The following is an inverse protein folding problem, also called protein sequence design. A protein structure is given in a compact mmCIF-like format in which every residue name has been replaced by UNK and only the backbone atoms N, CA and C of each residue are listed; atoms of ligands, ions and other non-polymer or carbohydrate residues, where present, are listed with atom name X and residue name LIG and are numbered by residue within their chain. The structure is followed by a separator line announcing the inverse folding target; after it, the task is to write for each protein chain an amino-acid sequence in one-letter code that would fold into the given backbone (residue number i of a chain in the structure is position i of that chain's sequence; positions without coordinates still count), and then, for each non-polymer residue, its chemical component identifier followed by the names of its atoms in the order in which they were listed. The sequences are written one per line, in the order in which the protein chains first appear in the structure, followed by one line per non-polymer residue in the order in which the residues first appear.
data_IF_376582061892
#
_entry.id   IF_376582061892
#
_cell.length_a   1.000
_cell.length_b   1.000
_cell.length_c   1.000
_cell.angle_alpha   90.00
_cell.angle_beta   90.00
_cell.angle_gamma   90.00
#
_symmetry.space_group_name_H-M   'P 1'
#
loop_
_entity.id
_entity.type
_entity.pdbx_description
1 polymer ?
#
# COMPACT_ATOMS: atom_id res chain seq x y z
N UNK A 1 8.34 -5.27 28.55
CA UNK A 1 6.93 -4.13 27.62
C UNK A 1 7.22 -5.03 26.37
N UNK A 2 5.90 -5.40 25.65
CA UNK A 2 6.33 -5.88 23.95
C UNK A 2 6.10 -5.06 23.21
N UNK A 3 6.17 -4.33 22.90
CA UNK A 3 5.88 -3.08 22.10
C UNK A 3 7.21 -2.33 21.32
N UNK A 4 7.92 -2.25 20.87
CA UNK A 4 8.80 -1.24 19.98
C UNK A 4 8.85 0.02 18.91
N UNK A 5 9.10 1.19 19.43
CA UNK A 5 8.77 2.49 18.91
C UNK A 5 10.10 2.38 17.91
N UNK A 6 9.57 2.41 16.39
CA UNK A 6 10.19 2.42 14.99
C UNK A 6 10.29 4.06 14.33
N UNK A 7 11.58 4.45 14.68
CA UNK A 7 11.32 5.99 13.86
C UNK A 7 12.25 5.93 12.59
N UNK A 8 11.58 6.31 11.50
CA UNK A 8 12.20 6.42 10.17
C UNK A 8 12.38 7.89 9.91
N UNK A 9 13.47 8.46 10.54
CA UNK A 9 13.92 9.88 9.87
C UNK A 9 14.02 10.66 8.71
N UNK A 10 13.84 9.28 7.63
CA UNK A 10 14.34 9.85 6.84
C UNK A 10 13.44 10.07 5.43
N UNK A 11 12.37 9.21 6.31
CA UNK A 11 11.22 9.20 5.71
C UNK A 11 9.83 10.03 6.15
N UNK A 12 10.14 10.64 7.49
CA UNK A 12 9.40 11.43 8.01
C UNK A 12 8.66 10.53 9.23
N UNK A 13 8.23 9.84 9.66
CA UNK A 13 7.04 8.72 10.16
C UNK A 13 7.90 7.83 11.33
N UNK A 14 6.79 7.49 11.89
CA UNK A 14 7.28 6.70 13.25
C UNK A 14 6.02 5.69 13.63
N UNK A 15 6.05 4.19 13.82
CA UNK A 15 4.80 3.07 14.22
C UNK A 15 6.02 2.09 15.15
N UNK A 16 4.78 1.42 15.92
CA UNK A 16 4.56 0.47 17.03
C UNK A 16 5.00 -0.43 16.00
N UNK A 17 5.79 -1.68 16.74
CA UNK A 17 5.48 -3.09 16.39
C UNK A 17 5.79 -4.08 17.49
N UNK A 18 5.28 -5.15 17.26
CA UNK A 18 5.38 -6.07 18.49
C UNK A 18 6.77 -6.37 18.92
N UNK A 19 7.70 -6.67 19.88
CA UNK A 19 8.99 -7.10 20.31
C UNK A 19 8.72 -8.66 19.98
N UNK A 20 9.99 -9.22 19.51
CA UNK A 20 10.30 -10.60 19.31
C UNK A 20 10.38 -10.74 20.74
N UNK A 21 10.12 -11.70 21.05
CA UNK A 21 10.50 -12.64 22.64
C UNK A 21 11.64 -12.79 22.20
N UNK A 22 12.02 -13.96 21.36
CA UNK A 22 13.13 -14.75 21.23
C UNK A 22 13.70 -14.41 19.86
N UNK A 23 13.79 -13.84 19.05
CA UNK A 23 14.38 -13.76 17.86
C UNK A 23 13.82 -14.29 16.79
N UNK A 24 12.65 -15.47 17.14
CA UNK A 24 12.56 -16.18 16.34
C UNK A 24 11.16 -15.90 15.05
N UNK A 25 10.43 -14.54 15.55
CA UNK A 25 9.81 -13.97 15.45
C UNK A 25 8.27 -14.32 16.10
N UNK A 26 8.09 -15.00 17.27
CA UNK A 26 7.25 -14.92 17.87
C UNK A 26 7.27 -13.74 19.17
N UNK A 27 5.74 -13.44 18.56
CA UNK A 27 5.48 -12.02 20.03
C UNK A 27 4.38 -12.30 20.76
N UNK A 28 3.89 -11.62 21.67
CA UNK A 28 3.34 -11.50 23.30
C UNK A 28 1.95 -11.52 21.97
N UNK A 29 1.34 -11.45 21.22
CA UNK A 29 0.28 -11.34 20.81
C UNK A 29 -0.65 -10.52 20.64
N UNK A 30 0.13 -9.26 21.21
CA UNK A 30 -1.29 -8.33 21.99
C UNK A 30 -2.03 -7.22 20.96
N UNK A 31 -1.38 -7.72 19.40
CA UNK A 31 -2.11 -7.40 18.21
C UNK A 31 -2.47 -8.22 17.81
N UNK A 32 -3.97 -8.13 17.31
CA UNK A 32 -3.99 -9.28 16.21
C UNK A 32 -4.25 -9.41 14.83
N UNK A 33 -3.58 -10.52 14.41
CA UNK A 33 -3.25 -9.95 12.90
C UNK A 33 -3.90 -10.58 11.84
N UNK A 34 -4.92 -9.87 11.56
CA UNK A 34 -5.95 -9.58 10.30
C UNK A 34 -5.21 -10.04 8.81
N UNK A 35 -5.73 -11.06 8.60
CA UNK A 35 -5.40 -11.01 6.59
C UNK A 35 -6.32 -10.13 6.02
N UNK A 36 -5.69 -9.41 4.90
CA UNK A 36 -6.00 -8.58 3.97
C UNK A 36 -6.61 -9.39 2.67
N UNK A 37 -7.52 -9.06 2.38
CA UNK A 37 -8.28 -9.80 1.26
C UNK A 37 -7.46 -9.27 -0.04
N UNK A 38 -7.47 -10.04 -0.67
CA UNK A 38 -6.40 -10.15 -2.41
C UNK A 38 -6.74 -8.82 -2.79
N UNK A 39 -7.75 -8.67 -2.84
CA UNK A 39 -7.75 -7.26 -3.60
C UNK A 39 -7.29 -6.08 -2.95
N UNK A 40 -7.27 -5.88 -1.56
CA UNK A 40 -6.64 -4.91 -0.70
C UNK A 40 -5.26 -5.27 -1.01
N UNK A 41 -4.39 -6.35 -1.25
CA UNK A 41 -3.09 -6.64 -1.25
C UNK A 41 -2.38 -6.24 -2.31
N UNK A 42 -3.42 -6.45 -3.20
CA UNK A 42 -3.03 -6.16 -5.06
C UNK A 42 -2.88 -4.30 -4.71
N UNK A 43 -3.87 -4.05 -4.45
CA UNK A 43 -4.15 -1.59 -4.45
C UNK A 43 -3.28 -2.05 -3.34
N UNK A 44 -2.44 -2.22 -2.60
CA UNK A 44 -1.24 -1.92 -1.75
C UNK A 44 -0.08 -2.23 -2.53
N UNK A 45 0.41 -3.13 -3.41
CA UNK A 45 1.19 -3.64 -3.97
C UNK A 45 1.72 -2.65 -5.17
N UNK A 46 0.57 -1.96 -5.91
CA UNK A 46 0.02 -0.66 -6.87
C UNK A 46 0.88 0.70 -6.23
N UNK A 47 -0.10 0.60 -4.82
CA UNK A 47 0.47 2.21 -4.41
C UNK A 47 2.02 2.18 -4.08
N UNK A 48 2.36 0.59 -3.74
CA UNK A 48 3.68 0.86 -3.67
C UNK A 48 4.75 1.22 -4.28
N UNK A 49 4.32 0.45 -5.44
CA UNK A 49 5.02 0.49 -7.06
C UNK A 49 5.30 2.46 -7.44
N UNK A 50 3.98 3.03 -7.42
CA UNK A 50 3.27 4.16 -7.71
C UNK A 50 4.41 5.67 -6.71
N UNK A 51 4.87 4.63 -5.39
CA UNK A 51 5.45 5.64 -4.61
C UNK A 51 7.17 5.11 -5.09
N UNK A 52 7.31 3.95 -5.81
CA UNK A 52 8.36 3.93 -5.71
C UNK A 52 9.20 4.45 -6.84
N UNK A 53 8.18 4.75 -7.91
CA UNK A 53 8.12 5.37 -9.07
C UNK A 53 8.39 6.92 -9.30
N UNK A 54 7.50 7.14 -8.43
CA UNK A 54 7.56 8.89 -7.87
C UNK A 54 9.13 9.16 -7.06
N UNK A 55 9.70 8.69 -5.93
CA UNK A 55 11.16 8.40 -5.31
C UNK A 55 12.00 8.88 -6.13
N UNK A 56 11.83 8.11 -7.17
CA UNK A 56 13.43 8.05 -8.19
C UNK A 56 13.15 8.97 -8.81
N UNK A 57 11.96 9.88 -9.25
CA UNK A 57 11.40 11.13 -10.13
C UNK A 57 11.85 12.30 -8.90
N UNK A 58 11.53 12.57 -7.85
CA UNK A 58 11.98 13.32 -6.67
C UNK A 58 12.38 14.42 -7.14
N UNK A 59 13.67 14.10 -7.74
CA UNK A 59 14.60 15.56 -8.25
C UNK A 59 13.57 16.55 -9.38
N UNK A 60 12.42 16.05 -10.09
CA UNK A 60 11.75 16.65 -11.05
C UNK A 60 10.53 17.22 -11.01
N UNK A 61 10.19 17.09 -9.35
CA UNK A 61 8.68 17.13 -8.32
C UNK A 61 9.05 18.54 -7.76
N UNK A 62 8.37 19.27 -7.61
CA UNK A 62 8.54 20.14 -6.41
C UNK A 62 7.87 19.70 -4.98
N UNK A 63 7.32 18.28 -4.78
CA UNK A 63 6.38 17.77 -3.64
C UNK A 63 7.39 16.77 -2.97
N UNK A 64 6.99 16.71 -2.61
CA UNK A 64 7.56 15.46 -1.03
C UNK A 64 6.38 14.16 -1.30
N UNK A 65 5.42 14.72 -1.39
CA UNK A 65 3.95 13.86 -0.91
C UNK A 65 3.38 12.89 -2.57
N UNK A 66 3.19 11.85 -2.96
CA UNK A 66 2.60 11.59 -3.95
C UNK A 66 1.13 11.29 -3.56
N UNK A 67 0.70 12.29 -5.00
CA UNK A 67 -0.98 12.50 -5.05
C UNK A 67 -1.07 11.29 -5.93
N UNK A 68 -2.61 10.75 -5.86
CA UNK A 68 -2.67 9.82 -7.19
C UNK A 68 -4.53 10.12 -7.22
N UNK A 69 -4.87 10.11 -8.47
CA UNK A 69 -6.47 10.63 -8.77
C UNK A 69 -6.98 8.73 -8.35
N UNK A 70 -8.61 9.07 -8.67
CA UNK A 70 -9.08 7.94 -8.26
C UNK A 70 -8.99 7.12 -9.81
N UNK A 71 -8.60 7.76 -10.65
CA UNK A 71 -8.91 7.43 -12.56
C UNK A 71 -7.20 7.00 -13.02
N UNK A 72 -6.17 7.97 -12.13
CA UNK A 72 -4.81 7.20 -12.31
C UNK A 72 -4.70 5.51 -11.48
N UNK A 73 -5.52 5.72 -10.16
CA UNK A 73 -5.24 4.41 -9.72
C UNK A 73 -5.96 3.10 -10.28
N UNK A 74 -7.37 3.45 -10.46
CA UNK A 74 -7.84 2.67 -11.61
C UNK A 74 -7.05 2.31 -12.80
N UNK A 75 -6.47 3.16 -13.59
CA UNK A 75 -5.60 2.75 -14.30
C UNK A 75 -4.40 1.78 -14.78
N UNK A 76 -3.86 2.10 -13.56
CA UNK A 76 -2.58 1.72 -12.73
C UNK A 76 -3.07 -0.18 -12.33
N UNK A 77 -4.69 -0.15 -11.81
CA UNK A 77 -5.11 -1.97 -11.67
C UNK A 77 -5.35 -2.72 -12.80
N UNK A 78 -5.93 -1.72 -13.64
CA UNK A 78 -5.78 -2.51 -15.34
C UNK A 78 -4.95 -2.93 -15.68
N UNK A 79 -3.70 -1.90 -15.70
CA UNK A 79 -2.33 -2.57 -16.43
C UNK A 79 -1.59 -3.58 -15.19
N UNK A 80 -2.14 -3.83 -13.86
CA UNK A 80 -1.23 -4.33 -13.16
C UNK A 80 -2.27 -5.78 -13.44
N UNK A 81 -3.19 -6.05 -13.49
CA UNK A 81 -3.85 -7.08 -13.45
C UNK A 81 -4.11 -8.39 -14.80
N UNK A 82 -4.01 -9.53 -14.76
CA UNK A 82 -3.86 -10.27 -15.80
C UNK A 82 -4.93 -9.90 -16.26
N UNK A 83 -4.39 -10.12 -17.99
CA UNK A 83 -5.69 -10.12 -19.30
C UNK A 83 -6.76 -10.80 -18.62
N UNK A 84 -8.26 -10.61 -18.44
CA UNK A 84 -8.90 -11.37 -18.62
C UNK A 84 -9.59 -11.79 -17.15
N UNK A 85 -8.66 -11.12 -15.92
CA UNK A 85 -9.32 -10.98 -14.73
C UNK A 85 -10.81 -10.03 -14.80
N UNK A 86 -11.43 -10.48 -13.71
CA UNK A 86 -13.01 -9.77 -13.44
C UNK A 86 -12.73 -8.67 -12.88
N UNK A 87 -12.51 -7.15 -13.81
CA UNK A 87 -12.57 -6.05 -13.33
C UNK A 87 -13.70 -5.25 -12.87
N UNK A 88 -15.14 -6.26 -12.64
CA UNK A 88 -15.93 -5.65 -12.50
C UNK A 88 -16.45 -5.87 -11.05
N UNK A 89 -15.85 -7.10 -10.80
CA UNK A 89 -15.91 -8.17 -9.36
C UNK A 89 -14.87 -6.99 -8.36
N UNK A 90 -13.77 -6.68 -8.99
CA UNK A 90 -12.35 -5.87 -8.33
C UNK A 90 -13.27 -4.56 -8.01
N UNK A 91 -13.54 -3.30 -8.86
CA UNK A 91 -14.13 -2.51 -8.70
C UNK A 91 -15.09 -2.46 -7.68
N UNK A 92 -16.36 -3.32 -7.98
CA UNK A 92 -17.37 -3.66 -6.87
C UNK A 92 -16.44 -3.17 -5.23
N UNK A 93 -16.05 -3.72 -5.11
CA UNK A 93 -15.18 -4.08 -3.92
C UNK A 93 -14.13 -3.21 -3.60
N UNK A 94 -13.92 -1.73 -4.64
CA UNK A 94 -13.02 -1.13 -4.80
C UNK A 94 -12.75 0.17 -3.36
N UNK A 95 -14.05 0.89 -3.19
CA UNK A 95 -14.18 1.40 -2.07
C UNK A 95 -14.02 1.18 -0.69
N UNK A 96 -14.60 0.27 -0.66
CA UNK A 96 -14.24 -0.97 0.81
C UNK A 96 -12.66 -1.08 1.27
N UNK A 97 -12.05 -1.39 -0.04
CA UNK A 97 -10.55 -2.29 0.26
C UNK A 97 -10.11 -0.68 0.88
N UNK A 98 -10.34 0.29 -0.24
CA UNK A 98 -9.39 1.90 -0.11
C UNK A 98 -10.03 2.29 1.04
N UNK A 99 -10.74 1.79 1.32
CA UNK A 99 -11.06 2.97 3.33
C UNK A 99 -10.23 1.67 3.87
N UNK A 100 -10.43 0.43 4.00
CA UNK A 100 -9.20 -0.55 4.81
C UNK A 100 -7.72 0.04 4.74
N UNK A 101 -7.33 0.24 3.30
CA UNK A 101 -6.20 0.64 2.92
C UNK A 101 -5.80 2.41 4.17
N UNK A 102 -6.70 3.00 4.13
CA UNK A 102 -7.34 4.17 4.75
C UNK A 102 -7.01 3.82 6.07
N UNK A 103 -7.37 3.12 6.68
CA UNK A 103 -8.11 2.94 8.17
C UNK A 103 -6.50 2.13 8.62
N UNK A 104 -5.54 1.97 8.05
CA UNK A 104 -4.38 1.08 8.13
C UNK A 104 -3.49 2.16 8.34
N UNK A 105 -3.76 3.18 7.96
CA UNK A 105 -3.12 4.39 7.58
C UNK A 105 -2.05 4.43 6.65
N UNK A 106 -1.74 3.76 5.93
CA UNK A 106 -1.24 3.89 4.46
C UNK A 106 -1.37 4.69 3.46
N UNK A 107 -2.84 5.16 3.59
CA UNK A 107 -3.23 6.75 2.52
C UNK A 107 -4.04 7.69 3.61
N UNK A 108 -4.02 8.68 2.78
CA UNK A 108 -4.94 9.52 3.15
C UNK A 108 -5.69 10.28 1.88
N UNK A 109 -7.25 9.87 1.96
CA UNK A 109 -8.20 10.87 0.89
C UNK A 109 -9.01 12.19 1.03
N UNK A 110 -8.29 12.73 0.16
CA UNK A 110 -9.03 13.93 -0.22
C UNK A 110 -9.54 14.27 -0.99
N UNK A 111 -10.45 15.60 -0.60
CA UNK A 111 -11.48 16.12 -2.13
C UNK A 111 -10.85 17.21 -2.58
N UNK A 112 -10.39 17.20 -3.47
CA UNK A 112 -9.74 18.93 -4.34
C UNK A 112 -11.14 19.87 -4.52
N UNK A 113 -10.75 21.20 -4.53
CA UNK A 113 -11.26 22.28 -4.57
C UNK A 113 -12.92 21.92 -5.46
N UNK A 114 -11.92 20.95 -7.04
CA UNK A 114 -12.72 20.75 -7.67
C UNK A 114 -13.49 19.62 -7.76
N UNK A 115 -13.93 19.46 -6.55
CA UNK A 115 -14.65 18.07 -6.44
C UNK A 115 -13.96 16.52 -6.40
N UNK A 116 -12.76 16.68 -7.00
CA UNK A 116 -11.99 15.20 -7.35
C UNK A 116 -11.32 14.46 -6.39
N UNK A 117 -11.70 13.34 -6.36
CA UNK A 117 -11.08 12.62 -5.54
C UNK A 117 -9.94 11.96 -5.71
N UNK A 118 -8.99 12.48 -4.41
CA UNK A 118 -7.58 12.34 -4.26
C UNK A 118 -6.77 11.58 -3.33
N UNK A 119 -5.80 10.34 -3.17
CA UNK A 119 -5.18 9.88 -2.57
C UNK A 119 -3.82 10.36 -2.01
N UNK A 120 -3.09 10.66 -0.93
CA UNK A 120 -1.67 10.96 -0.49
C UNK A 120 -0.92 9.43 -0.08
N UNK A 121 -0.65 9.11 -0.80
CA UNK A 121 0.67 7.74 -0.25
C UNK A 121 1.29 8.14 0.96
N UNK A 122 1.15 7.34 2.12
CA UNK A 122 2.10 7.54 3.05
C UNK A 122 3.43 6.91 2.96
N UNK A 123 4.73 7.00 3.44
CA UNK A 123 5.76 5.79 2.82
C UNK A 123 5.67 4.54 3.81
N UNK A 124 4.95 4.88 5.33
CA UNK A 124 5.17 3.50 6.47
C UNK A 124 4.58 2.77 5.42
N UNK A 125 4.04 2.83 4.22
CA UNK A 125 3.51 1.22 3.27
C UNK A 125 5.19 0.84 2.86
N UNK A 126 5.94 1.29 2.93
CA UNK A 126 7.18 0.84 2.87
C UNK A 126 7.65 -0.42 3.76
N UNK A 127 7.17 -0.53 5.19
CA UNK A 127 7.22 -1.16 6.03
C UNK A 127 6.48 -2.25 5.91
N UNK A 128 4.92 -2.18 5.01
CA UNK A 128 4.84 -3.29 4.97
C UNK A 128 4.40 -4.40 3.32
N UNK A 129 5.24 -3.44 2.54
CA UNK A 129 5.48 -4.15 1.04
C UNK A 129 6.81 -3.21 0.35
N UNK A 130 7.82 -4.25 1.17
CA UNK A 130 9.37 -4.29 0.68
C UNK A 130 9.25 -4.31 -0.76
N UNK A 131 10.18 -4.34 -1.24
CA UNK A 131 11.02 -4.04 -2.69
C UNK A 131 10.66 -5.79 -2.97
N UNK A 132 11.18 -6.59 -2.11
CA UNK A 132 10.98 -8.36 -2.18
C UNK A 132 9.86 -8.56 -2.41
N UNK A 133 8.63 -8.44 -1.16
CA UNK A 133 7.79 -8.60 -1.33
C UNK A 133 6.89 -8.14 -2.93
N UNK A 134 7.52 -6.71 -3.42
CA UNK A 134 6.08 -6.32 -4.24
C UNK A 134 6.96 -7.14 -5.55
N UNK A 135 7.84 -7.13 -5.53
CA UNK A 135 8.76 -8.87 -6.77
C UNK A 135 8.00 -9.80 -6.61
N UNK A 136 8.02 -10.22 -5.56
CA UNK A 136 7.52 -11.42 -5.34
C UNK A 136 5.90 -11.77 -5.62
N UNK A 137 4.99 -10.83 -5.50
CA UNK A 137 3.83 -10.54 -5.76
C UNK A 137 3.22 -10.63 -7.21
N UNK A 138 4.19 -9.68 -7.80
CA UNK A 138 4.14 -9.88 -9.11
C UNK A 138 4.54 -10.92 -10.16
N UNK A 139 5.58 -11.92 -9.65
CA UNK A 139 5.70 -12.89 -10.14
C UNK A 139 4.58 -14.27 -9.67
N UNK A 140 3.83 -14.01 -8.65
CA UNK A 140 2.70 -14.48 -8.74
C UNK A 140 1.78 -14.32 -9.31
N UNK A 141 1.68 -12.89 -9.16
CA UNK A 141 -0.08 -12.81 -10.03
C UNK A 141 0.43 -13.33 -11.84
N UNK A 142 1.57 -13.06 -12.16
CA UNK A 142 2.04 -13.45 -12.95
C UNK A 142 1.30 -15.11 -13.91
N UNK A 143 1.58 -15.98 -12.55
CA UNK A 143 1.18 -17.52 -12.19
C UNK A 143 0.26 -17.51 -12.59
N UNK A 144 -0.91 -16.73 -11.58
CA UNK A 144 -2.45 -16.87 -11.53
C UNK A 144 -3.49 -16.32 -13.00
N UNK A 145 -2.77 -15.59 -14.07
CA UNK A 145 -3.17 -15.37 -15.25
C UNK A 145 -3.12 -16.94 -16.48
N UNK A 146 -2.88 -18.03 -15.73
CA UNK A 146 -2.65 -18.97 -16.49
C UNK A 146 -3.60 -20.04 -16.23
#
# INVERSE_FOLDING_TARGET
MGLELVIKREDGYAYLKQADLDGEGETIGLVSKRRLSFSASVILVILRQMLYDFEKDIDSYDTLEKFVSEEELKSEIEDFLPKGYDLVGFYKNLENNITRIKELGFIKKKTTDDGETVYIIHKIIKEKVNIDTLLQFKKNLENYGV
#
